data_IF_108212592023
#
_entry.id   IF_108212592023
#
_cell.length_a   1.000
_cell.length_b   1.000
_cell.length_c   1.000
_cell.angle_alpha   90.00
_cell.angle_beta   90.00
_cell.angle_gamma   90.00
#
_symmetry.space_group_name_H-M   'P 1'
#
loop_
_entity.id
_entity.type
_entity.pdbx_description
1 polymer ?
2 non-polymer ?
3 non-polymer ?
4 water ?
#
# COMPACT_ATOMS: atom_id res chain seq x y z
N UNK A 3 5.02 21.62 3.85
CA UNK A 3 4.29 20.67 4.68
C UNK A 3 3.54 21.38 5.80
N UNK A 4 2.22 21.24 5.82
CA UNK A 4 1.41 21.76 6.92
C UNK A 4 1.18 20.67 7.95
N UNK A 5 1.39 20.99 9.22
CA UNK A 5 1.05 20.08 10.31
C UNK A 5 -0.45 20.19 10.58
N UNK A 6 -1.18 19.09 10.47
CA UNK A 6 -2.63 19.10 10.66
C UNK A 6 -2.93 18.36 11.96
N UNK A 7 -2.77 19.06 13.07
CA UNK A 7 -2.85 18.41 14.36
C UNK A 7 -4.25 17.94 14.72
N UNK A 8 -5.29 18.48 14.08
CA UNK A 8 -6.64 18.06 14.47
C UNK A 8 -6.91 16.64 14.03
N UNK A 9 -6.12 16.11 13.10
CA UNK A 9 -6.34 14.74 12.67
C UNK A 9 -6.07 13.72 13.77
N UNK A 10 -5.38 14.12 14.85
CA UNK A 10 -5.22 13.23 16.00
C UNK A 10 -6.57 12.67 16.44
N UNK A 11 -7.65 13.46 16.28
CA UNK A 11 -8.99 13.02 16.63
C UNK A 11 -9.30 11.61 16.14
N UNK A 12 -8.96 11.30 14.90
CA UNK A 12 -9.44 10.05 14.30
C UNK A 12 -8.60 8.86 14.74
N UNK A 13 -7.38 9.09 15.20
CA UNK A 13 -6.59 8.01 15.76
C UNK A 13 -6.96 7.79 17.22
N UNK A 14 -7.12 8.88 17.97
CA UNK A 14 -7.44 8.77 19.39
C UNK A 14 -8.79 8.10 19.61
N UNK A 15 -9.73 8.29 18.68
CA UNK A 15 -11.05 7.64 18.76
C UNK A 15 -10.94 6.11 18.83
N UNK A 16 -9.87 5.54 18.27
CA UNK A 16 -9.65 4.10 18.27
C UNK A 16 -8.51 3.67 19.18
N UNK A 17 -7.95 4.63 19.94
CA UNK A 17 -6.83 4.38 20.84
C UNK A 17 -5.66 3.73 20.11
N UNK A 18 -5.41 4.20 18.90
CA UNK A 18 -4.23 3.80 18.14
C UNK A 18 -3.34 5.01 17.91
N UNK A 19 -2.09 4.70 17.52
CA UNK A 19 -1.08 5.67 17.09
C UNK A 19 -1.04 5.65 15.56
N UNK A 20 -0.62 6.75 14.95
CA UNK A 20 -0.43 6.69 13.52
C UNK A 20 -0.07 8.00 12.89
N UNK A 21 0.03 7.96 11.57
CA UNK A 21 0.23 9.18 10.81
C UNK A 21 -0.65 9.14 9.58
N UNK A 22 -0.85 10.33 9.03
CA UNK A 22 -1.59 10.45 7.78
C UNK A 22 -0.93 11.55 6.98
N UNK A 24 -1.32 13.67 3.20
CA UNK A 24 -2.30 13.95 2.15
C UNK A 24 -1.73 15.03 1.24
N UNK A 25 -1.48 14.69 -0.03
CA UNK A 25 -0.90 15.65 -0.97
C UNK A 25 -1.92 15.93 -2.05
N UNK A 26 -2.45 17.16 -2.07
CA UNK A 26 -3.50 17.51 -3.02
C UNK A 26 -2.82 18.21 -4.19
N UNK A 27 -2.69 17.48 -5.30
CA UNK A 27 -1.99 17.99 -6.47
C UNK A 27 -2.56 19.32 -6.97
N UNK A 28 -3.88 19.40 -7.17
CA UNK A 28 -4.45 20.53 -7.86
C UNK A 28 -4.43 21.79 -7.01
N UNK A 29 -4.58 21.67 -5.70
CA UNK A 29 -4.49 22.82 -4.81
C UNK A 29 -3.08 23.05 -4.28
N UNK A 30 -2.14 22.15 -4.55
CA UNK A 30 -0.76 22.36 -4.10
C UNK A 30 -0.64 22.48 -2.60
N UNK A 31 -1.35 21.64 -1.87
CA UNK A 31 -1.29 21.60 -0.43
C UNK A 31 -0.81 20.22 -0.01
N UNK A 32 -0.08 20.19 1.08
CA UNK A 32 0.54 18.97 1.57
C UNK A 32 0.39 18.99 3.07
N UNK A 33 -0.47 18.11 3.60
CA UNK A 33 -0.79 18.06 5.03
C UNK A 33 -0.35 16.75 5.65
N UNK A 34 0.23 16.81 6.83
CA UNK A 34 0.71 15.62 7.52
C UNK A 34 0.35 15.69 9.00
N UNK A 35 -0.26 14.63 9.50
CA UNK A 35 -0.35 14.40 10.95
C UNK A 35 0.74 13.42 11.34
N UNK A 36 1.57 13.80 12.32
CA UNK A 36 2.67 13.00 12.86
C UNK A 36 3.85 12.88 11.91
N UNK A 37 4.54 14.01 11.72
CA UNK A 37 5.67 14.07 10.82
C UNK A 37 6.77 13.11 11.24
N UNK A 38 7.03 13.00 12.55
CA UNK A 38 8.08 12.09 13.01
C UNK A 38 7.81 10.67 12.54
N UNK A 39 6.57 10.18 12.74
CA UNK A 39 6.27 8.83 12.32
C UNK A 39 6.34 8.67 10.81
N UNK A 40 6.01 9.72 10.06
CA UNK A 40 6.05 9.64 8.61
C UNK A 40 7.44 9.35 8.08
N UNK A 41 8.48 9.57 8.89
CA UNK A 41 9.86 9.28 8.50
C UNK A 41 10.40 7.99 9.08
N UNK A 42 9.62 7.29 9.89
CA UNK A 42 10.04 6.03 10.48
C UNK A 42 9.74 4.87 9.54
N UNK A 43 10.61 3.85 9.59
CA UNK A 43 10.47 2.68 8.74
C UNK A 43 9.64 1.56 9.37
N UNK A 44 8.81 0.91 8.55
CA UNK A 44 8.01 -0.25 8.95
C UNK A 44 7.97 -1.28 7.82
N UNK A 45 7.65 -2.51 8.19
CA UNK A 45 7.46 -3.53 7.16
C UNK A 45 6.29 -3.10 6.26
N UNK A 46 6.39 -3.29 4.93
CA UNK A 46 5.28 -2.85 4.06
C UNK A 46 4.09 -3.79 4.05
N UNK A 47 4.29 -5.04 4.47
CA UNK A 47 3.24 -6.04 4.38
C UNK A 47 2.57 -6.02 2.99
N UNK A 48 1.22 -6.10 2.92
CA UNK A 48 0.58 -6.31 1.62
C UNK A 48 0.66 -5.08 0.72
N UNK A 49 1.09 -3.89 1.24
CA UNK A 49 1.31 -2.80 0.28
C UNK A 49 2.41 -3.14 -0.72
N UNK A 50 3.28 -4.09 -0.39
CA UNK A 50 4.32 -4.51 -1.31
C UNK A 50 3.72 -5.17 -2.56
N UNK A 52 2.01 -3.80 -4.64
CA UNK A 52 2.14 -2.83 -5.73
C UNK A 52 3.48 -3.07 -6.44
N UNK A 53 4.55 -3.14 -5.65
CA UNK A 53 5.89 -3.34 -6.20
C UNK A 53 6.02 -4.71 -6.89
N UNK A 54 5.53 -5.77 -6.23
CA UNK A 54 5.60 -7.13 -6.77
C UNK A 54 4.85 -7.22 -8.11
N UNK A 55 3.72 -6.55 -8.21
CA UNK A 55 2.95 -6.52 -9.44
C UNK A 55 3.72 -5.82 -10.54
N UNK A 56 4.30 -4.66 -10.22
CA UNK A 56 5.10 -3.93 -11.21
C UNK A 56 6.23 -4.79 -11.74
N UNK A 57 7.01 -5.41 -10.84
CA UNK A 57 8.14 -6.18 -11.31
C UNK A 57 7.66 -7.43 -12.03
N UNK A 58 6.60 -8.07 -11.51
CA UNK A 58 6.06 -9.26 -12.17
C UNK A 58 5.60 -9.00 -13.59
N UNK A 59 4.86 -7.90 -13.79
CA UNK A 59 4.47 -7.51 -15.17
C UNK A 59 5.70 -7.11 -16.01
N UNK A 60 6.60 -6.33 -15.43
CA UNK A 60 7.73 -5.80 -16.22
C UNK A 60 8.65 -6.91 -16.71
N UNK A 61 8.96 -7.88 -15.84
CA UNK A 61 9.79 -9.01 -16.21
C UNK A 61 9.06 -10.03 -17.07
N UNK A 62 7.74 -9.95 -17.12
CA UNK A 62 6.93 -10.89 -17.89
C UNK A 62 6.55 -12.14 -17.15
N UNK A 63 6.89 -12.26 -15.86
CA UNK A 63 6.39 -13.36 -15.05
C UNK A 63 4.85 -13.34 -15.05
N UNK A 64 4.27 -12.17 -14.88
CA UNK A 64 2.85 -11.96 -15.02
C UNK A 64 2.59 -11.47 -16.45
N UNK A 65 1.85 -12.25 -17.26
CA UNK A 65 1.63 -11.86 -18.65
C UNK A 65 0.82 -10.57 -18.76
N UNK A 66 -0.27 -10.49 -18.00
CA UNK A 66 -1.20 -9.35 -18.00
C UNK A 66 -2.08 -9.46 -16.76
N UNK A 67 -3.01 -8.52 -16.60
CA UNK A 67 -3.77 -8.56 -15.35
C UNK A 67 -4.71 -9.76 -15.24
N UNK A 68 -4.95 -10.49 -16.32
CA UNK A 68 -5.79 -11.68 -16.30
C UNK A 68 -5.00 -12.96 -16.03
N UNK A 69 -3.67 -12.85 -15.88
CA UNK A 69 -2.81 -14.03 -15.76
C UNK A 69 -3.15 -14.84 -14.52
N UNK A 70 -3.34 -16.13 -14.69
CA UNK A 70 -3.79 -16.99 -13.60
C UNK A 70 -2.64 -17.81 -13.02
N UNK A 71 -2.54 -17.82 -11.69
CA UNK A 71 -1.72 -18.77 -10.95
C UNK A 71 -2.67 -19.70 -10.19
N UNK A 72 -2.64 -21.00 -10.41
CA UNK A 72 -3.63 -21.86 -9.74
C UNK A 72 -3.40 -21.91 -8.24
N UNK A 73 -4.48 -22.20 -7.53
CA UNK A 73 -4.38 -22.58 -6.14
C UNK A 73 -3.42 -23.78 -5.97
N UNK A 74 -2.50 -23.69 -5.00
CA UNK A 74 -1.55 -24.78 -4.77
C UNK A 74 -2.15 -25.94 -3.99
N UNK A 75 -3.42 -25.84 -3.62
CA UNK A 75 -4.08 -26.88 -2.86
C UNK A 75 -3.84 -26.83 -1.38
N UNK A 76 -3.12 -25.82 -0.89
CA UNK A 76 -2.91 -25.64 0.55
C UNK A 76 -4.04 -24.78 1.07
N UNK A 77 -4.81 -25.30 2.01
CA UNK A 77 -5.97 -24.55 2.46
C UNK A 77 -5.54 -23.52 3.48
N UNK A 78 -5.81 -22.25 3.18
CA UNK A 78 -5.42 -21.15 4.05
C UNK A 78 -6.64 -20.52 4.68
N UNK A 79 -6.38 -19.72 5.73
CA UNK A 79 -7.40 -19.15 6.60
C UNK A 79 -8.33 -18.16 5.88
N UNK A 81 -10.73 -17.77 2.70
CA UNK A 81 -11.35 -18.57 1.64
C UNK A 81 -11.15 -17.99 0.26
N UNK A 82 -11.15 -16.65 0.14
CA UNK A 82 -10.86 -15.97 -1.12
C UNK A 82 -9.62 -16.49 -1.79
N UNK A 83 -8.68 -17.00 -1.01
CA UNK A 83 -7.36 -17.31 -1.53
C UNK A 83 -7.26 -18.73 -2.07
N UNK A 84 -8.20 -19.58 -1.72
CA UNK A 84 -8.11 -21.00 -2.05
C UNK A 84 -8.75 -21.29 -3.40
N UNK A 85 -8.30 -20.57 -4.42
CA UNK A 85 -8.89 -20.60 -5.75
C UNK A 85 -7.80 -20.28 -6.75
N UNK A 86 -8.05 -20.64 -8.01
CA UNK A 86 -7.24 -20.12 -9.10
C UNK A 86 -7.63 -18.66 -9.28
N UNK A 87 -6.66 -17.77 -9.29
CA UNK A 87 -6.92 -16.34 -9.29
C UNK A 87 -6.13 -15.70 -10.40
N UNK A 88 -6.73 -14.74 -11.07
CA UNK A 88 -6.00 -13.82 -11.95
C UNK A 88 -5.26 -12.82 -11.10
N UNK A 90 -5.48 -9.64 -11.21
CA UNK A 90 -6.40 -8.59 -10.73
C UNK A 90 -7.18 -9.07 -9.51
N UNK A 91 -7.75 -10.28 -9.58
CA UNK A 91 -8.48 -10.83 -8.44
C UNK A 91 -7.57 -10.98 -7.23
N UNK A 92 -6.38 -11.55 -7.43
CA UNK A 92 -5.47 -11.76 -6.30
C UNK A 92 -5.08 -10.43 -5.66
N UNK A 93 -4.87 -9.38 -6.47
CA UNK A 93 -4.50 -8.09 -5.90
C UNK A 93 -5.61 -7.57 -5.02
N UNK A 94 -6.86 -7.64 -5.53
CA UNK A 94 -7.99 -7.02 -4.86
C UNK A 94 -8.43 -7.78 -3.61
N UNK A 95 -8.20 -9.10 -3.55
CA UNK A 95 -8.46 -9.84 -2.30
C UNK A 95 -7.21 -10.03 -1.49
N UNK A 96 -6.11 -9.46 -1.95
CA UNK A 96 -4.85 -9.46 -1.20
C UNK A 96 -4.37 -10.89 -0.95
N UNK A 97 -4.36 -11.70 -2.03
CA UNK A 97 -4.00 -13.11 -1.89
C UNK A 97 -2.48 -13.27 -1.86
N UNK A 98 -1.94 -13.36 -0.64
CA UNK A 98 -0.49 -13.53 -0.46
C UNK A 98 0.09 -14.66 -1.31
N UNK A 99 -0.52 -15.86 -1.37
CA UNK A 99 0.16 -16.96 -2.07
C UNK A 99 0.36 -16.70 -3.55
N UNK A 100 -0.56 -15.95 -4.20
CA UNK A 100 -0.36 -15.57 -5.59
C UNK A 100 0.95 -14.82 -5.74
N UNK A 101 1.16 -13.82 -4.89
CA UNK A 101 2.33 -12.97 -5.03
C UNK A 101 3.60 -13.58 -4.46
N UNK A 102 3.48 -14.54 -3.54
CA UNK A 102 4.65 -15.35 -3.17
C UNK A 102 5.16 -16.13 -4.38
N UNK A 103 4.24 -16.69 -5.18
CA UNK A 103 4.67 -17.42 -6.36
C UNK A 103 5.26 -16.47 -7.41
N UNK A 104 4.66 -15.28 -7.55
CA UNK A 104 5.27 -14.28 -8.44
C UNK A 104 6.71 -14.01 -8.02
N UNK A 105 6.93 -13.77 -6.71
CA UNK A 105 8.29 -13.47 -6.25
C UNK A 105 9.26 -14.62 -6.55
N UNK A 106 8.82 -15.86 -6.34
CA UNK A 106 9.71 -17.00 -6.61
C UNK A 106 10.06 -17.11 -8.09
N UNK A 107 9.12 -16.74 -8.97
CA UNK A 107 9.40 -16.78 -10.40
C UNK A 107 10.27 -15.62 -10.83
N UNK A 108 10.12 -14.45 -10.19
CA UNK A 108 11.02 -13.32 -10.44
C UNK A 108 12.47 -13.71 -10.11
N UNK A 109 12.64 -14.33 -8.93
CA UNK A 109 13.89 -14.86 -8.33
C UNK A 109 14.62 -13.76 -7.56
N UNK A 110 15.38 -14.16 -6.55
CA UNK A 110 16.01 -13.21 -5.65
C UNK A 110 16.98 -12.26 -6.33
N UNK A 111 17.87 -12.69 -7.24
CA UNK A 111 18.78 -11.72 -7.86
C UNK A 111 18.06 -10.65 -8.67
N UNK A 112 17.01 -11.04 -9.39
CA UNK A 112 16.24 -10.06 -10.16
C UNK A 112 15.47 -9.15 -9.22
N UNK A 114 16.27 -8.29 -6.23
CA UNK A 114 17.23 -7.39 -5.62
C UNK A 114 17.59 -6.26 -6.58
N UNK A 115 17.74 -6.59 -7.86
CA UNK A 115 18.08 -5.58 -8.85
C UNK A 115 17.00 -4.50 -8.92
N UNK A 116 15.73 -4.91 -8.88
CA UNK A 116 14.65 -3.93 -8.96
C UNK A 116 14.49 -3.14 -7.67
N UNK A 117 14.67 -3.79 -6.51
CA UNK A 117 14.67 -3.00 -5.26
C UNK A 117 15.76 -1.95 -5.28
N UNK A 118 16.93 -2.32 -5.78
CA UNK A 118 18.06 -1.40 -5.80
C UNK A 118 17.82 -0.29 -6.82
N UNK A 119 17.24 -0.62 -7.98
CA UNK A 119 17.02 0.37 -9.03
C UNK A 119 16.01 1.41 -8.60
N UNK A 120 14.91 0.96 -8.02
CA UNK A 120 13.88 1.88 -7.54
C UNK A 120 14.30 2.54 -6.23
N UNK A 121 15.31 1.99 -5.55
CA UNK A 121 15.71 2.43 -4.20
C UNK A 121 14.54 2.36 -3.22
N UNK A 122 13.95 1.17 -3.12
CA UNK A 122 12.71 0.94 -2.36
C UNK A 122 13.04 0.65 -0.88
N UNK A 123 12.84 1.64 -0.01
CA UNK A 123 13.05 1.44 1.41
C UNK A 123 14.49 1.02 1.69
N UNK A 124 14.65 0.09 2.63
CA UNK A 124 15.99 -0.39 2.93
C UNK A 124 16.46 -1.47 1.98
N UNK A 126 16.03 -4.61 1.52
CA UNK A 126 16.57 -5.81 2.18
C UNK A 126 15.68 -7.04 1.96
N UNK A 127 16.27 -8.09 1.39
CA UNK A 127 15.59 -9.39 1.19
C UNK A 127 16.14 -10.43 2.17
N UNK A 128 15.24 -11.03 2.95
CA UNK A 128 15.56 -12.21 3.75
C UNK A 128 15.39 -13.47 2.89
N UNK A 129 14.16 -13.94 2.75
CA UNK A 129 13.77 -15.01 1.84
C UNK A 129 12.91 -14.45 0.72
N UNK A 130 13.03 -15.04 -0.47
CA UNK A 130 12.39 -14.48 -1.67
C UNK A 130 10.88 -14.35 -1.52
N UNK A 131 10.25 -15.20 -0.69
CA UNK A 131 8.79 -15.20 -0.62
C UNK A 131 8.26 -14.72 0.72
N UNK A 132 9.11 -14.16 1.58
CA UNK A 132 8.64 -13.64 2.86
C UNK A 132 9.13 -12.24 3.18
N UNK A 133 9.98 -11.64 2.34
CA UNK A 133 10.77 -10.53 2.86
C UNK A 133 9.96 -9.25 3.13
N UNK A 134 8.77 -9.12 2.54
CA UNK A 134 7.93 -7.95 2.76
C UNK A 134 6.97 -8.14 3.93
N UNK A 135 6.95 -9.32 4.53
CA UNK A 135 6.05 -9.63 5.62
C UNK A 135 6.76 -10.01 6.90
N UNK A 136 8.09 -10.11 6.89
CA UNK A 136 8.82 -10.68 8.03
C UNK A 136 9.74 -9.66 8.72
N UNK A 137 9.59 -8.38 8.40
CA UNK A 137 10.31 -7.25 8.99
C UNK A 137 11.76 -7.14 8.51
N UNK A 138 12.14 -7.82 7.44
CA UNK A 138 13.44 -7.51 6.83
C UNK A 138 13.36 -6.27 5.96
N UNK A 139 12.57 -6.29 4.90
CA UNK A 139 12.31 -5.06 4.15
C UNK A 139 11.50 -4.08 4.98
N UNK A 140 11.91 -2.82 4.97
CA UNK A 140 11.16 -1.76 5.66
C UNK A 140 11.16 -0.50 4.82
N UNK A 141 10.09 0.28 4.99
CA UNK A 141 9.90 1.49 4.20
C UNK A 141 9.09 2.48 5.04
N UNK A 142 9.34 3.77 4.84
CA UNK A 142 8.64 4.78 5.65
C UNK A 142 7.34 5.18 4.98
N UNK A 143 6.40 5.74 5.71
CA UNK A 143 5.21 6.30 5.03
C UNK A 143 5.56 7.35 4.00
N UNK A 144 6.53 8.22 4.28
CA UNK A 144 6.91 9.24 3.29
C UNK A 144 7.47 8.59 2.02
N UNK A 145 8.25 7.53 2.19
CA UNK A 145 8.74 6.79 1.02
C UNK A 145 7.61 6.15 0.24
N UNK A 146 6.59 5.61 0.94
CA UNK A 146 5.46 5.05 0.22
C UNK A 146 4.69 6.12 -0.54
N UNK A 147 4.55 7.31 0.06
CA UNK A 147 3.86 8.41 -0.62
C UNK A 147 4.59 8.80 -1.91
N UNK A 148 5.92 8.96 -1.83
CA UNK A 148 6.68 9.33 -3.01
C UNK A 148 6.57 8.27 -4.09
N UNK A 149 6.54 7.00 -3.67
CA UNK A 149 6.45 5.89 -4.60
C UNK A 149 5.13 5.91 -5.34
N UNK A 150 4.01 6.09 -4.61
CA UNK A 150 2.73 6.03 -5.35
C UNK A 150 2.53 7.28 -6.18
N UNK A 151 3.06 8.42 -5.76
CA UNK A 151 3.01 9.60 -6.62
C UNK A 151 3.76 9.35 -7.92
N UNK A 152 4.92 8.71 -7.84
CA UNK A 152 5.68 8.44 -9.05
C UNK A 152 4.96 7.44 -9.93
N UNK A 153 4.33 6.42 -9.31
CA UNK A 153 3.52 5.48 -10.07
C UNK A 153 2.44 6.20 -10.84
N UNK A 154 1.74 7.12 -10.17
CA UNK A 154 0.65 7.80 -10.83
C UNK A 154 1.13 8.57 -12.07
N UNK A 155 2.30 9.21 -11.95
CA UNK A 155 2.82 10.10 -13.00
C UNK A 155 3.80 9.42 -13.95
N UNK A 156 3.85 8.08 -13.94
CA UNK A 156 4.71 7.31 -14.83
C UNK A 156 6.19 7.63 -14.65
N UNK A 157 6.62 7.93 -13.43
CA UNK A 157 7.97 8.36 -13.16
C UNK A 157 8.87 7.25 -12.65
N UNK A 158 8.34 6.05 -12.42
CA UNK A 158 9.12 4.89 -12.02
C UNK A 158 9.76 4.28 -13.25
N UNK A 159 10.84 3.48 -13.08
CA UNK A 159 11.57 2.92 -14.23
C UNK A 159 10.95 1.64 -14.80
N UNK A 160 9.66 1.71 -15.09
CA UNK A 160 8.88 0.62 -15.67
C UNK A 160 8.28 1.08 -16.99
N UNK A 161 7.83 0.12 -17.79
CA UNK A 161 7.13 0.47 -19.02
C UNK A 161 5.81 1.16 -18.67
N UNK A 162 5.37 2.05 -19.57
CA UNK A 162 4.10 2.73 -19.32
C UNK A 162 2.92 1.76 -19.22
N UNK A 163 2.92 0.66 -19.99
CA UNK A 163 1.79 -0.27 -19.91
C UNK A 163 1.83 -1.03 -18.57
N UNK A 164 3.03 -1.30 -18.04
CA UNK A 164 3.16 -1.92 -16.71
C UNK A 164 2.52 -1.06 -15.65
N UNK A 166 0.35 1.48 -16.09
CA UNK A 166 -1.09 1.59 -16.31
C UNK A 166 -1.85 0.37 -15.76
N UNK A 167 -1.33 -0.84 -15.97
CA UNK A 167 -2.01 -2.03 -15.48
C UNK A 167 -2.11 -2.05 -13.96
N UNK A 168 -1.04 -1.66 -13.26
CA UNK A 168 -1.10 -1.63 -11.79
C UNK A 168 -2.07 -0.55 -11.30
N UNK A 169 -2.08 0.63 -11.96
CA UNK A 169 -3.05 1.64 -11.55
C UNK A 169 -4.47 1.10 -11.75
N UNK A 170 -4.69 0.32 -12.80
CA UNK A 170 -6.05 -0.16 -13.04
C UNK A 170 -6.49 -1.11 -11.93
N UNK A 171 -5.62 -2.03 -11.52
CA UNK A 171 -6.09 -3.00 -10.53
C UNK A 171 -6.23 -2.36 -9.17
N UNK A 173 -7.81 0.37 -8.55
CA UNK A 173 -9.08 1.08 -8.43
C UNK A 173 -10.05 0.22 -7.62
N UNK A 175 -13.00 1.69 -5.61
CA UNK A 175 -14.32 2.26 -5.42
C UNK A 175 -14.49 3.36 -6.46
N UNK A 176 -15.62 3.35 -7.17
CA UNK A 176 -15.85 4.33 -8.22
C UNK A 176 -17.28 4.83 -8.13
N UNK A 177 -17.44 6.14 -7.99
CA UNK A 177 -18.73 6.82 -8.04
C UNK A 177 -18.56 8.02 -8.95
N UNK A 178 -19.66 8.65 -9.35
CA UNK A 178 -19.49 9.89 -10.13
C UNK A 178 -18.71 10.98 -9.38
N UNK A 179 -18.78 10.96 -8.06
CA UNK A 179 -18.14 11.98 -7.23
C UNK A 179 -16.65 11.74 -7.02
N UNK A 180 -16.16 10.49 -7.11
CA UNK A 180 -14.76 10.23 -6.74
C UNK A 180 -14.41 8.82 -7.18
N UNK A 181 -13.12 8.60 -7.37
CA UNK A 181 -12.57 7.27 -7.57
C UNK A 181 -11.47 7.06 -6.57
N UNK A 182 -11.53 5.95 -5.84
CA UNK A 182 -10.62 5.68 -4.74
C UNK A 182 -9.76 4.47 -5.12
N UNK A 183 -8.43 4.65 -5.15
CA UNK A 183 -7.49 3.59 -5.51
C UNK A 183 -6.53 3.38 -4.36
N UNK A 184 -6.24 2.11 -4.00
CA UNK A 184 -5.34 1.93 -2.85
C UNK A 184 -4.93 0.47 -2.77
N UNK A 185 -3.91 0.22 -1.93
CA UNK A 185 -3.60 -1.09 -1.43
C UNK A 185 -3.46 -1.02 0.09
N UNK A 186 -4.15 -1.93 0.77
CA UNK A 186 -4.04 -2.05 2.22
C UNK A 186 -2.90 -2.97 2.61
N UNK A 187 -2.51 -2.89 3.88
CA UNK A 187 -1.57 -3.85 4.45
C UNK A 187 -1.75 -3.98 5.95
N UNK A 189 0.65 -5.90 9.18
CA UNK A 189 1.74 -6.80 9.54
C UNK A 189 2.08 -6.70 11.01
N UNK A 190 3.04 -7.51 11.42
CA UNK A 190 3.38 -7.57 12.83
C UNK A 190 4.84 -7.21 13.06
N UNK A 191 5.10 -6.48 14.14
CA UNK A 191 6.44 -5.96 14.42
C UNK A 191 6.57 -5.85 15.94
N UNK A 192 7.32 -6.78 16.54
CA UNK A 192 7.37 -6.90 17.97
C UNK A 192 5.99 -7.22 18.52
N UNK A 193 5.56 -6.48 19.52
CA UNK A 193 4.20 -6.66 20.05
C UNK A 193 3.15 -5.90 19.26
N UNK A 194 3.55 -5.26 18.17
CA UNK A 194 2.70 -4.30 17.49
C UNK A 194 2.07 -4.91 16.24
N UNK A 195 0.84 -4.48 15.99
CA UNK A 195 0.21 -4.69 14.69
C UNK A 195 0.28 -3.37 13.94
N UNK A 196 0.77 -3.42 12.71
CA UNK A 196 0.97 -2.24 11.87
C UNK A 196 -0.07 -2.31 10.76
N UNK A 197 -0.84 -1.25 10.54
CA UNK A 197 -1.79 -1.16 9.43
C UNK A 197 -1.39 -0.08 8.45
N UNK A 198 -1.63 -0.34 7.17
CA UNK A 198 -1.39 0.61 6.09
C UNK A 198 -2.59 0.74 5.17
N UNK A 199 -2.82 1.95 4.64
CA UNK A 199 -3.54 2.13 3.38
C UNK A 199 -2.80 3.19 2.57
N UNK A 200 -2.37 2.83 1.36
CA UNK A 200 -1.59 3.73 0.51
C UNK A 200 -2.30 3.87 -0.82
N UNK A 201 -2.46 5.10 -1.32
CA UNK A 201 -3.13 5.22 -2.61
C UNK A 201 -3.44 6.64 -2.96
N UNK A 202 -4.53 6.81 -3.71
CA UNK A 202 -4.96 8.16 -4.06
C UNK A 202 -6.47 8.18 -4.24
N UNK A 203 -7.02 9.37 -4.15
CA UNK A 203 -8.42 9.60 -4.47
C UNK A 203 -8.46 10.65 -5.57
N UNK A 204 -9.28 10.41 -6.59
CA UNK A 204 -9.42 11.34 -7.73
C UNK A 204 -10.82 11.89 -7.73
N UNK A 205 -10.95 13.20 -7.80
CA UNK A 205 -12.24 13.85 -8.02
C UNK A 205 -12.08 14.77 -9.22
N UNK A 206 -12.99 14.65 -10.16
CA UNK A 206 -12.91 15.46 -11.38
C UNK A 206 -11.58 15.27 -12.09
N UNK A 207 -10.96 14.11 -11.94
CA UNK A 207 -9.68 13.86 -12.56
C UNK A 207 -8.49 14.36 -11.78
N UNK A 208 -8.71 14.97 -10.62
CA UNK A 208 -7.65 15.56 -9.81
C UNK A 208 -7.23 14.61 -8.71
N UNK A 209 -5.98 14.17 -8.65
CA UNK A 209 -5.56 13.22 -7.62
C UNK A 209 -5.06 13.88 -6.35
N UNK A 210 -5.41 13.22 -5.25
CA UNK A 210 -4.85 13.52 -3.92
C UNK A 210 -4.23 12.24 -3.41
N UNK A 211 -2.93 12.29 -3.14
CA UNK A 211 -2.19 11.10 -2.74
C UNK A 211 -2.19 10.98 -1.23
N UNK A 212 -2.28 9.77 -0.73
CA UNK A 212 -2.27 9.62 0.73
C UNK A 212 -1.54 8.37 1.17
N UNK A 213 -1.07 8.42 2.40
CA UNK A 213 -0.59 7.26 3.12
C UNK A 213 -1.13 7.32 4.54
N UNK A 214 -1.75 6.24 4.98
CA UNK A 214 -2.21 6.07 6.37
C UNK A 214 -1.37 4.95 6.96
N UNK A 215 -0.80 5.17 8.14
CA UNK A 215 -0.04 4.13 8.81
C UNK A 215 -0.43 4.19 10.28
N UNK A 216 -0.82 3.05 10.83
CA UNK A 216 -1.39 2.93 12.17
C UNK A 216 -0.68 1.82 12.93
N UNK A 217 -0.59 1.97 14.24
CA UNK A 217 -0.12 0.83 15.03
C UNK A 217 -0.88 0.69 16.35
N UNK A 218 -0.96 -0.55 16.81
CA UNK A 218 -1.60 -0.84 18.09
C UNK A 218 -0.84 -1.96 18.76
N UNK A 219 -0.84 -1.94 20.10
CA UNK A 219 -0.43 -3.10 20.91
C UNK A 219 -1.62 -3.86 21.45
N UNK A 220 -2.83 -3.37 21.20
CA UNK A 220 -4.05 -4.07 21.55
C UNK A 220 -4.30 -5.20 20.56
N UNK A 221 -4.10 -6.43 21.00
CA UNK A 221 -4.27 -7.58 20.12
C UNK A 221 -5.73 -7.81 19.73
N UNK A 222 -6.67 -7.22 20.46
CA UNK A 222 -8.08 -7.44 20.16
C UNK A 222 -8.66 -6.41 19.18
N UNK A 223 -7.88 -5.41 18.77
CA UNK A 223 -8.41 -4.42 17.85
C UNK A 223 -8.45 -4.98 16.43
N UNK A 224 -9.55 -4.72 15.71
CA UNK A 224 -9.76 -5.22 14.35
C UNK A 224 -9.13 -4.22 13.39
N UNK A 226 -8.19 -4.44 10.39
CA UNK A 226 -8.72 -4.41 9.03
C UNK A 226 -9.88 -3.42 8.89
N UNK A 227 -10.79 -3.43 9.85
CA UNK A 227 -11.89 -2.48 9.82
C UNK A 227 -11.47 -1.10 10.30
N UNK A 228 -10.67 -1.03 11.38
CA UNK A 228 -10.29 0.27 11.93
C UNK A 228 -9.52 1.10 10.92
N UNK A 229 -8.59 0.50 10.17
CA UNK A 229 -7.84 1.29 9.20
C UNK A 229 -8.77 1.95 8.17
N UNK A 231 -12.08 2.66 8.53
CA UNK A 231 -12.91 3.71 9.15
C UNK A 231 -12.12 4.98 9.35
N UNK A 232 -10.86 4.83 9.79
CA UNK A 232 -9.99 5.99 10.00
C UNK A 232 -9.75 6.71 8.68
N UNK A 233 -9.44 5.99 7.60
CA UNK A 233 -9.23 6.63 6.31
C UNK A 233 -10.47 7.38 5.86
N UNK A 234 -11.64 6.74 5.97
CA UNK A 234 -12.86 7.40 5.50
C UNK A 234 -13.15 8.65 6.32
N UNK A 235 -12.92 8.58 7.64
CA UNK A 235 -13.18 9.76 8.50
C UNK A 235 -12.22 10.88 8.17
N UNK A 236 -10.95 10.56 7.92
CA UNK A 236 -9.96 11.58 7.58
C UNK A 236 -10.28 12.23 6.25
N UNK A 237 -10.60 11.43 5.23
CA UNK A 237 -10.87 12.03 3.93
C UNK A 237 -12.18 12.81 3.97
N UNK A 238 -13.17 12.33 4.73
CA UNK A 238 -14.41 13.11 4.89
C UNK A 238 -14.11 14.46 5.52
N UNK A 239 -13.28 14.44 6.58
CA UNK A 239 -12.92 15.68 7.27
C UNK A 239 -12.23 16.65 6.34
N UNK A 240 -11.40 16.11 5.45
CA UNK A 240 -10.64 16.91 4.51
C UNK A 240 -11.47 17.37 3.31
N UNK A 241 -12.75 17.00 3.23
CA UNK A 241 -13.64 17.54 2.23
C UNK A 241 -13.86 16.66 1.01
N UNK A 242 -13.47 15.39 1.05
CA UNK A 242 -13.60 14.48 -0.09
C UNK A 242 -14.95 13.76 -0.09
N UNK A 243 -15.21 13.05 -1.19
CA UNK A 243 -16.33 12.14 -1.48
C UNK A 243 -17.57 12.89 -2.00
N UNK A 244 -17.46 14.19 -2.24
CA UNK A 244 -18.58 15.00 -2.70
C UNK A 244 -18.36 15.59 -4.08
N UNK A 245 -17.25 15.23 -4.75
CA UNK A 245 -17.01 15.73 -6.09
C UNK A 245 -16.52 17.16 -6.12
N UNK A 247 -13.42 18.33 -5.09
CA UNK A 247 -11.98 18.50 -5.13
C UNK A 247 -11.35 18.53 -6.56
#
# INVERSE_FOLDING_TARGET
>A
NNVENEKSWEKYFAEYKVEGCFXLFNNSQGTFKVYNLERSQQRFLPASTFXIFNSLVGLETGVIKDTSFVIPWDGVTRDXPEWNHDLSXQQAFRVSAVPYFQEVARRITKPVXQHWLDTVKFGNXKISKIDTFWLDNSLQISPDEELGFVKKLYFDQLPFHKVTXQNVRQVXLXEKKPEYELSYKTGXGFSGPKTIGWITGWIEENGHPSFFVLNIETENKSLDXRTVRXNILRNLLTDAGYFKGXK
#
